data_IF_279830161064
#
_entry.id   IF_279830161064
#
_cell.length_a   1.000
_cell.length_b   1.000
_cell.length_c   1.000
_cell.angle_alpha   90.00
_cell.angle_beta   90.00
_cell.angle_gamma   90.00
#
_symmetry.space_group_name_H-M   'P 1'
#
loop_
_entity.id
_entity.type
_entity.pdbx_description
1 polymer ?
#
# COMPACT_ATOMS: atom_id res chain seq x y z
N UNK A 1 -12.76 3.73 4.89
CA UNK A 1 -12.64 3.12 3.63
C UNK A 1 -11.94 1.37 3.94
N UNK A 2 -12.97 0.70 4.40
CA UNK A 2 -12.72 -0.61 5.13
C UNK A 2 -12.32 -1.56 4.30
N UNK A 3 -13.12 -1.38 3.25
CA UNK A 3 -12.51 -2.19 1.89
C UNK A 3 -11.26 -2.72 1.40
N UNK A 4 -11.32 -1.40 0.53
CA UNK A 4 -9.61 -0.90 0.75
C UNK A 4 -8.48 -1.18 1.44
N UNK A 5 -8.53 -1.03 3.00
CA UNK A 5 -7.97 -1.74 3.45
C UNK A 5 -7.80 -2.64 3.90
N UNK A 6 -9.01 -3.39 3.79
CA UNK A 6 -9.02 -4.95 4.03
C UNK A 6 -8.33 -5.26 2.56
N UNK A 7 -8.23 -5.02 1.29
CA UNK A 7 -7.64 -5.70 0.75
C UNK A 7 -5.64 -5.41 0.68
N UNK A 8 -5.55 -4.56 1.20
CA UNK A 8 -3.83 -3.83 1.30
C UNK A 8 -3.25 -5.01 2.44
N UNK A 9 -4.15 -4.86 3.80
CA UNK A 9 -3.33 -5.33 4.77
C UNK A 9 -2.35 -6.05 5.06
N UNK A 10 -2.30 -7.35 4.02
CA UNK A 10 -1.65 -8.83 4.11
C UNK A 10 -0.50 -8.01 3.68
N UNK A 11 -0.46 -7.23 2.71
CA UNK A 11 0.92 -6.11 1.92
C UNK A 11 1.69 -5.95 2.93
N UNK A 12 0.73 -4.72 4.00
CA UNK A 12 1.42 -4.20 4.72
C UNK A 12 1.99 -4.82 5.87
N UNK A 13 1.47 -6.12 6.39
CA UNK A 13 2.14 -7.18 7.51
C UNK A 13 3.11 -7.33 7.00
N UNK A 14 3.36 -8.25 5.31
CA UNK A 14 4.35 -8.65 5.37
C UNK A 14 5.84 -7.63 5.03
N UNK A 15 5.36 -6.70 4.99
CA UNK A 15 5.82 -5.12 4.77
C UNK A 15 6.92 -5.38 6.18
N UNK A 16 5.76 -4.23 6.87
CA UNK A 16 6.30 -3.92 8.09
C UNK A 16 6.93 -4.90 9.32
N UNK A 17 6.74 -6.30 9.29
CA UNK A 17 6.75 -7.62 10.06
C UNK A 17 8.18 -8.37 9.70
N UNK A 18 8.18 -8.48 7.95
CA UNK A 18 9.38 -9.45 8.26
C UNK A 18 10.33 -8.64 7.10
N UNK A 19 10.05 -7.44 5.88
CA UNK A 19 10.68 -7.58 4.71
C UNK A 19 11.55 -5.94 5.17
N UNK A 20 10.97 -5.09 5.65
CA UNK A 20 11.32 -3.61 5.88
C UNK A 20 12.54 -3.52 6.91
N UNK A 21 13.65 -2.85 6.66
CA UNK A 21 14.37 -2.42 7.57
C UNK A 21 13.64 -1.15 8.27
N UNK A 22 13.38 -1.55 9.67
CA UNK A 22 12.85 -0.14 9.96
C UNK A 22 13.18 -0.46 11.65
N UNK A 23 13.08 0.87 12.45
CA UNK A 23 13.69 0.79 13.89
C UNK A 23 12.60 1.93 14.69
N UNK A 24 11.02 1.18 15.27
CA UNK A 24 10.24 1.53 15.48
C UNK A 24 11.02 2.73 17.05
N UNK A 25 11.90 2.30 17.55
CA UNK A 25 12.45 3.14 18.89
C UNK A 25 13.31 4.07 17.78
N UNK A 26 13.80 4.26 16.71
CA UNK A 26 14.79 5.20 16.01
C UNK A 26 14.01 5.41 14.82
N UNK A 27 12.57 6.03 14.65
CA UNK A 27 11.64 5.70 13.45
C UNK A 27 12.29 6.91 12.44
N UNK A 28 13.45 7.96 12.73
CA UNK A 28 14.28 8.57 11.98
C UNK A 28 15.13 8.43 11.42
N UNK A 29 15.55 7.02 11.67
CA UNK A 29 17.24 6.09 11.22
C UNK A 29 17.37 6.78 9.76
N UNK A 30 18.34 6.74 9.13
CA UNK A 30 18.74 7.34 7.73
C UNK A 30 18.59 6.01 6.93
N UNK A 31 19.07 5.08 7.07
CA UNK A 31 19.03 4.08 6.48
C UNK A 31 17.99 2.88 6.37
N UNK A 32 16.64 3.39 7.28
CA UNK A 32 15.56 2.68 7.40
C UNK A 32 14.96 2.69 5.81
N UNK A 33 14.49 1.65 5.69
CA UNK A 33 13.17 1.57 4.58
C UNK A 33 12.77 2.45 4.27
N UNK A 34 11.71 2.88 3.23
CA UNK A 34 10.63 4.26 2.92
C UNK A 34 9.12 3.46 2.65
N UNK A 35 8.11 3.29 2.87
CA UNK A 35 7.13 2.83 2.81
C UNK A 35 5.58 3.82 2.12
N UNK A 36 5.69 4.34 1.00
CA UNK A 36 4.35 5.37 0.37
C UNK A 36 2.99 3.99 0.36
N UNK A 37 2.26 4.73 1.38
CA UNK A 37 0.82 4.23 0.71
C UNK A 37 0.73 5.31 -0.40
N UNK A 38 0.74 5.09 -1.62
CA UNK A 38 0.48 6.04 -2.48
C UNK A 38 -1.72 6.20 -2.87
N UNK A 39 -2.22 4.96 -2.38
CA UNK A 39 -3.96 4.94 -2.28
C UNK A 39 -4.27 5.53 -0.65
N UNK A 40 -3.84 6.53 0.05
CA UNK A 40 -4.07 7.18 1.29
C UNK A 40 -5.27 7.21 1.60
N UNK A 41 -6.64 6.43 0.71
CA UNK A 41 -7.49 5.97 1.52
C UNK A 41 -7.74 5.11 2.52
N UNK A 42 -6.78 4.19 1.68
CA UNK A 42 -6.51 3.07 3.16
C UNK A 42 -5.52 3.36 4.51
N UNK A 43 -5.36 4.84 4.86
CA UNK A 43 -4.99 4.95 5.60
C UNK A 43 -5.38 4.17 7.07
N UNK A 44 -6.75 4.06 7.38
CA UNK A 44 -6.96 2.56 8.73
C UNK A 44 -5.78 1.43 8.84
N UNK A 45 -5.47 1.10 7.65
CA UNK A 45 -4.86 -0.53 7.44
C UNK A 45 -3.48 0.06 7.59
N UNK A 46 -3.00 1.13 7.02
CA UNK A 46 -1.53 1.86 7.58
C UNK A 46 -1.47 2.53 9.68
N UNK A 47 -2.69 3.17 9.71
CA UNK A 47 -2.47 3.09 11.13
C UNK A 47 -2.73 2.17 12.33
N UNK A 48 -3.56 1.17 11.39
CA UNK A 48 -3.22 -0.48 12.35
C UNK A 48 -1.91 -0.91 12.47
N UNK A 49 -1.54 -1.10 11.46
CA UNK A 49 0.22 -1.47 11.29
C UNK A 49 1.06 -0.87 12.43
N UNK A 50 1.19 0.62 11.78
CA UNK A 50 1.49 1.39 12.67
C UNK A 50 1.81 1.13 14.61
N UNK A 51 0.44 1.52 14.58
CA UNK A 51 -0.13 1.26 16.14
C UNK A 51 0.46 -0.07 16.56
N UNK A 52 0.23 -1.04 16.22
CA UNK A 52 0.71 -2.40 16.42
C UNK A 52 2.42 -2.77 16.24
N UNK A 53 2.47 -2.04 15.76
CA UNK A 53 4.43 -1.73 15.72
C UNK A 53 4.94 -1.05 16.80
N UNK A 54 3.67 0.01 17.33
CA UNK A 54 4.38 0.31 18.57
C UNK A 54 4.90 2.05 18.00
N UNK A 55 4.33 2.44 17.00
CA UNK A 55 4.68 4.42 16.29
C UNK A 55 3.86 5.33 17.25
N UNK A 56 2.49 4.52 17.90
CA UNK A 56 1.50 5.12 18.26
C UNK A 56 1.20 4.40 19.67
N UNK A 57 0.59 5.16 20.35
CA UNK A 57 -0.39 4.22 20.96
C UNK A 57 -1.85 3.86 20.75
N UNK A 58 -1.85 2.23 20.84
CA UNK A 58 -3.14 1.71 20.08
C UNK A 58 -4.62 2.64 20.56
N UNK A 59 -4.80 2.96 21.75
CA UNK A 59 -5.66 3.59 22.00
C UNK A 59 -6.19 5.00 20.96
N UNK A 60 -5.27 5.48 20.14
CA UNK A 60 -5.64 6.69 19.22
C UNK A 60 -6.13 6.07 18.35
N UNK A 61 -6.59 4.52 17.78
CA UNK A 61 -6.91 4.16 16.58
C UNK A 61 -8.86 4.90 16.87
N UNK A 62 -9.10 4.73 17.97
CA UNK A 62 -10.61 4.85 17.90
C UNK A 62 -11.01 6.63 18.13
N UNK A 63 -9.65 7.43 17.55
CA UNK A 63 -10.05 8.77 17.52
C UNK A 63 -10.19 8.74 15.54
N UNK A 64 -9.75 8.17 15.14
CA UNK A 64 -10.22 8.44 13.47
C UNK A 64 -11.06 9.17 12.97
N UNK A 65 -10.31 10.32 12.27
CA UNK A 65 -11.05 10.81 12.11
C UNK A 65 -11.80 12.06 12.82
N UNK A 66 -11.81 12.02 14.18
CA UNK A 66 -12.51 12.86 15.17
C UNK A 66 -11.61 14.09 14.50
N UNK A 67 -11.82 15.00 15.14
CA UNK A 67 -11.36 16.78 15.21
C UNK A 67 -10.65 16.46 16.22
N UNK A 68 -9.29 16.81 15.98
CA UNK A 68 -8.24 17.21 16.82
C UNK A 68 -7.03 15.84 16.89
N UNK A 69 -8.05 15.03 16.23
CA UNK A 69 -6.91 13.65 16.35
C UNK A 69 -5.90 13.69 15.47
N UNK A 70 -4.64 12.83 15.56
CA UNK A 70 -3.40 13.28 14.30
C UNK A 70 -4.08 12.38 13.34
N UNK A 71 -4.87 11.32 13.53
CA UNK A 71 -5.40 9.77 12.68
C UNK A 71 -6.13 10.57 12.06
N UNK A 72 -5.78 11.37 11.09
CA UNK A 72 -7.26 11.59 9.96
C UNK A 72 -7.01 10.47 8.43
N UNK A 73 -8.33 11.61 7.58
CA UNK A 73 -9.03 10.18 6.64
C UNK A 73 -7.29 9.75 5.91
N UNK A 74 -6.57 10.06 5.32
CA UNK A 74 -5.70 10.61 4.68
C UNK A 74 -4.43 10.55 6.09
N UNK A 75 -3.19 9.56 5.30
CA UNK A 75 -2.44 10.02 6.45
C UNK A 75 -1.10 11.42 6.55
N UNK A 76 -0.66 11.96 7.31
CA UNK A 76 0.16 13.15 7.52
C UNK A 76 1.31 12.77 8.32
N UNK A 77 2.23 12.70 7.24
CA UNK A 77 3.90 12.74 7.75
C UNK A 77 4.20 13.55 8.99
N UNK A 78 3.12 15.42 8.85
CA UNK A 78 3.69 15.86 9.84
C UNK A 78 3.52 15.88 11.39
N UNK A 79 2.26 14.77 11.74
CA UNK A 79 1.54 14.40 12.70
C UNK A 79 1.82 13.06 13.28
N UNK A 80 1.90 11.82 12.57
CA UNK A 80 2.19 10.75 12.54
C UNK A 80 3.49 10.11 12.11
N UNK A 81 4.15 9.23 13.68
CA UNK A 81 5.45 9.08 13.32
C UNK A 81 5.53 7.48 12.66
N UNK A 82 6.05 7.55 11.71
CA UNK A 82 5.90 6.08 10.75
C UNK A 82 5.91 6.60 9.33
N UNK A 83 4.88 7.74 9.19
CA UNK A 83 4.43 7.91 7.81
C UNK A 83 5.33 8.87 6.83
N UNK A 84 5.98 8.20 5.85
CA UNK A 84 6.88 8.84 5.22
C UNK A 84 6.41 10.19 4.62
N UNK A 85 5.42 10.08 3.76
CA UNK A 85 4.60 11.12 3.36
C UNK A 85 2.75 11.46 3.20
N UNK A 86 2.42 12.74 3.06
CA UNK A 86 1.42 12.43 3.33
C UNK A 86 0.68 12.46 2.06
N UNK A 87 -0.31 11.52 1.75
CA UNK A 87 -0.63 11.29 0.70
C UNK A 87 -2.52 11.68 1.26
N UNK A 88 -3.23 11.13 -0.39
CA UNK A 88 -4.55 11.48 -0.75
C UNK A 88 -4.88 11.86 -2.00
N UNK A 89 -4.09 12.47 -2.62
CA UNK A 89 -4.31 12.67 -4.44
C UNK A 89 -3.64 11.63 -5.28
N UNK A 90 -4.35 10.90 -5.65
CA UNK A 90 -4.27 9.93 -6.19
C UNK A 90 -2.90 9.74 -7.11
N UNK A 91 -2.25 9.52 -7.72
CA UNK A 91 -1.11 9.18 -9.11
C UNK A 91 -0.09 9.51 -8.32
N UNK A 92 0.02 10.47 -6.97
CA UNK A 92 1.36 11.47 -6.78
C UNK A 92 2.51 10.24 -6.05
N UNK A 93 1.85 9.56 -5.42
CA UNK A 93 2.90 8.52 -4.74
C UNK A 93 4.27 7.62 -5.02
N UNK A 94 3.80 7.53 -6.15
CA UNK A 94 4.88 6.67 -6.97
C UNK A 94 6.35 7.84 -7.73
N UNK A 95 5.21 8.85 -7.51
CA UNK A 95 6.69 10.05 -8.20
C UNK A 95 7.79 10.58 -6.69
N UNK A 96 6.97 10.26 -5.97
CA UNK A 96 7.79 10.78 -4.64
C UNK A 96 8.47 9.71 -3.98
N UNK A 97 8.06 8.47 -4.61
CA UNK A 97 8.76 7.50 -4.10
C UNK A 97 10.25 7.26 -5.04
N UNK A 98 9.94 7.75 -5.99
CA UNK A 98 11.04 7.88 -7.31
C UNK A 98 12.06 8.83 -6.68
N UNK A 99 11.78 10.12 -6.11
CA UNK A 99 12.39 10.86 -4.99
C UNK A 99 13.47 10.16 -4.18
N UNK A 100 12.79 9.40 -3.31
CA UNK A 100 13.19 9.08 -2.21
C UNK A 100 13.98 7.60 -2.75
N UNK A 101 14.09 6.70 -3.80
CA UNK A 101 15.12 6.25 -4.06
C UNK A 101 16.62 6.80 -5.05
N UNK A 102 15.95 7.74 -5.67
CA UNK A 102 17.44 8.63 -6.10
C UNK A 102 17.85 8.93 -5.01
N UNK A 103 17.30 9.15 -3.83
CA UNK A 103 18.27 10.22 -2.52
C UNK A 103 18.50 9.05 -1.87
N UNK A 104 18.12 8.04 -2.18
CA UNK A 104 19.40 6.85 -1.65
C UNK A 104 20.17 6.72 -2.07
N UNK A 105 20.06 6.91 -3.80
CA UNK A 105 21.79 6.74 -4.49
C UNK A 105 22.75 7.80 -4.22
N UNK A 106 22.06 8.93 -4.41
CA UNK A 106 22.72 10.34 -4.31
C UNK A 106 23.60 10.51 -3.11
N UNK A 107 23.10 10.15 -1.73
CA UNK A 107 23.32 9.55 0.03
C UNK A 107 24.37 8.92 0.15
N UNK A 108 24.48 7.51 -1.07
CA UNK A 108 24.94 6.59 -0.25
C UNK A 108 24.56 5.83 0.75
N UNK A 109 22.83 5.86 0.84
CA UNK A 109 22.35 5.39 1.96
C UNK A 109 21.57 4.14 1.46
N UNK A 110 22.06 2.90 1.85
CA UNK A 110 21.62 1.84 1.00
C UNK A 110 20.10 1.30 1.53
N UNK A 111 18.91 2.31 1.27
CA UNK A 111 17.38 1.68 1.56
C UNK A 111 16.87 0.87 0.33
N UNK A 112 15.46 0.47 0.56
CA UNK A 112 14.41 0.23 -0.34
C UNK A 112 13.29 1.51 -0.25
N UNK A 113 12.69 1.52 -1.10
CA UNK A 113 11.26 2.63 -0.87
C UNK A 113 10.13 1.31 -1.57
N UNK A 114 9.41 1.44 -0.86
CA UNK A 114 7.91 0.13 -1.34
C UNK A 114 7.21 1.20 -1.11
N UNK A 115 5.83 0.97 -2.37
CA UNK A 115 5.01 2.09 -2.87
C UNK A 115 3.59 1.01 -2.92
N UNK A 116 2.47 1.09 -2.14
CA UNK A 116 0.98 0.59 -2.41
C UNK A 116 0.03 1.62 -3.35
N UNK A 117 -0.11 0.83 -4.50
CA UNK A 117 -0.93 2.19 -5.12
C UNK A 117 -2.25 0.91 -5.36
N UNK A 118 -3.10 1.76 -5.92
CA UNK A 118 -4.73 1.08 -6.33
C UNK A 118 -4.62 0.95 -7.48
N UNK A 119 -5.64 -0.39 -8.06
CA UNK A 119 -5.47 -0.33 -9.77
C UNK A 119 -6.56 0.68 -10.22
N UNK A 120 -7.72 1.34 -9.25
CA UNK A 120 -7.76 2.61 -10.17
C UNK A 120 -7.25 3.83 -10.32
N UNK A 121 -6.08 4.19 -9.52
CA UNK A 121 -4.99 4.85 -8.84
C UNK A 121 -4.38 5.11 -10.61
N UNK A 122 -4.04 3.93 -10.98
CA UNK A 122 -3.35 4.00 -12.45
C UNK A 122 -4.40 4.57 -13.39
N UNK A 123 -5.52 5.02 -13.57
CA UNK A 123 -5.94 6.14 -14.40
C UNK A 123 -4.95 7.14 -14.20
N UNK A 124 -4.87 7.52 -13.64
CA UNK A 124 -3.71 9.09 -13.17
C UNK A 124 -3.00 9.04 -14.07
N UNK A 125 -2.70 10.02 -15.00
CA UNK A 125 -1.65 10.06 -15.76
C UNK A 125 -0.19 10.14 -15.23
N UNK A 126 -0.25 11.16 -14.05
CA UNK A 126 0.89 11.30 -13.42
C UNK A 126 2.07 9.94 -13.18
N UNK A 127 0.95 8.71 -12.87
CA UNK A 127 1.77 6.95 -12.32
C UNK A 127 2.45 6.87 -13.74
N UNK A 128 2.13 7.09 -15.05
CA UNK A 128 2.88 6.53 -15.93
C UNK A 128 4.04 7.41 -15.99
N UNK A 129 4.11 9.09 -15.91
CA UNK A 129 5.20 9.69 -15.33
C UNK A 129 6.32 9.45 -15.36
N UNK A 130 5.56 8.57 -13.84
CA UNK A 130 6.71 8.42 -12.98
C UNK A 130 7.27 6.45 -13.10
N UNK A 131 6.54 6.24 -13.56
CA UNK A 131 7.21 4.79 -14.36
C UNK A 131 7.94 5.16 -15.28
N UNK A 132 7.69 6.11 -16.15
CA UNK A 132 9.11 6.50 -17.13
C UNK A 132 10.19 6.42 -16.30
N UNK A 133 10.07 7.91 -15.17
CA UNK A 133 11.34 8.10 -14.60
C UNK A 133 11.53 6.85 -13.91
N UNK A 134 11.18 6.10 -13.57
CA UNK A 134 12.26 4.96 -12.51
C UNK A 134 13.11 3.67 -13.33
N UNK A 135 12.36 3.83 -14.40
CA UNK A 135 12.81 2.53 -15.37
C UNK A 135 14.07 3.26 -16.17
N UNK A 136 13.83 4.74 -16.55
CA UNK A 136 14.80 5.61 -17.14
C UNK A 136 16.55 5.36 -16.18
N UNK A 137 16.36 6.11 -14.81
CA UNK A 137 17.03 6.16 -13.86
C UNK A 137 17.09 4.24 -13.26
N UNK A 138 16.80 3.53 -13.87
CA UNK A 138 16.88 2.13 -13.22
C UNK A 138 16.87 2.19 -11.75
N UNK A 139 15.40 2.61 -11.01
CA UNK A 139 15.61 2.55 -9.58
C UNK A 139 15.57 0.37 -9.00
N UNK A 140 16.33 0.24 -9.12
CA UNK A 140 16.05 -1.46 -8.36
C UNK A 140 16.12 -1.52 -7.41
N UNK A 141 16.32 0.04 -6.12
CA UNK A 141 15.99 0.00 -4.45
C UNK A 141 14.32 0.30 -4.88
N UNK A 142 13.66 0.27 -5.93
CA UNK A 142 12.34 0.34 -5.54
C UNK A 142 11.56 -0.73 -6.33
N UNK A 143 10.11 -0.99 -5.26
CA UNK A 143 9.28 -2.08 -5.14
C UNK A 143 7.90 -1.28 -5.36
N UNK A 144 7.26 -1.20 -6.38
CA UNK A 144 5.56 -0.89 -6.22
C UNK A 144 4.68 -2.19 -5.79
N UNK A 145 3.40 -1.92 -5.33
CA UNK A 145 2.77 -2.78 -5.47
C UNK A 145 1.42 -2.08 -6.19
N UNK A 146 0.97 -2.80 -6.80
CA UNK A 146 -0.64 -2.63 -7.08
C UNK A 146 -1.53 -4.09 -6.21
N UNK A 147 -2.17 -3.14 -5.88
CA UNK A 147 -3.42 -3.59 -5.33
C UNK A 147 -4.30 -3.51 -5.73
N UNK A 148 -4.61 -5.01 -6.56
CA UNK A 148 -5.21 -5.13 -7.89
C UNK A 148 -6.50 -5.87 -7.37
N UNK A 149 -7.63 -5.03 -7.12
CA UNK A 149 -9.26 -5.61 -6.59
C UNK A 149 -10.23 -5.21 -7.41
N UNK A 150 -9.86 -4.57 -8.73
CA UNK A 150 -10.71 -4.51 -10.25
C UNK A 150 -12.12 -3.69 -9.09
N UNK A 151 -12.08 -2.85 -8.37
CA UNK A 151 -13.17 -2.42 -7.90
C UNK A 151 -12.76 -0.50 -7.26
N UNK A 152 -13.33 0.20 -7.88
CA UNK A 152 -13.63 1.84 -7.29
C UNK A 152 -14.80 2.29 -6.84
N UNK A 153 -15.05 3.82 -6.86
CA UNK A 153 -15.79 3.94 -6.14
C UNK A 153 -17.74 3.91 -6.69
N UNK A 154 -17.32 3.68 -8.02
CA UNK A 154 -18.58 3.89 -8.87
C UNK A 154 -18.70 2.31 -9.20
N UNK A 155 -17.96 1.69 -9.70
CA UNK A 155 -18.12 -0.08 -10.17
C UNK A 155 -16.65 -0.89 -10.31
N UNK A 156 -17.00 -1.85 -10.85
CA UNK A 156 -15.44 -2.41 -11.88
C UNK A 156 -14.69 -1.47 -12.68
N UNK A 157 -13.43 -1.55 -12.35
CA UNK A 157 -12.24 -0.57 -12.69
C UNK A 157 -12.39 -1.35 -14.26
N UNK A 158 -12.41 -1.98 -14.77
CA UNK A 158 -12.50 -2.47 -16.22
C UNK A 158 -13.75 -2.32 -16.60
N UNK A 159 -14.88 -1.25 -16.32
CA UNK A 159 -16.21 -1.35 -16.54
C UNK A 159 -16.37 0.22 -16.65
N UNK A 160 -15.46 0.86 -15.67
CA UNK A 160 -15.62 2.70 -15.21
C UNK A 160 -14.29 2.77 -16.45
N UNK A 161 -12.98 2.71 -16.33
CA UNK A 161 -12.30 3.13 -17.04
C UNK A 161 -10.70 1.96 -16.87
N UNK A 162 -10.79 1.16 -17.87
CA UNK A 162 -10.10 0.02 -18.18
C UNK A 162 -8.57 0.20 -18.16
N UNK A 163 -7.85 -0.21 -16.90
CA UNK A 163 -6.75 -0.44 -17.07
C UNK A 163 -5.61 -1.71 -17.42
N UNK A 164 -6.75 -2.60 -17.68
CA UNK A 164 -6.00 -3.68 -18.14
C UNK A 164 -4.81 -3.54 -19.35
N UNK A 165 -3.68 -4.38 -19.91
CA UNK A 165 -2.83 -5.13 -18.52
C UNK A 165 -1.96 -4.22 -17.96
N UNK A 166 -2.31 -4.23 -16.83
CA UNK A 166 -1.26 -3.29 -15.99
C UNK A 166 0.02 -4.30 -16.46
N UNK A 167 0.21 -5.60 -16.07
CA UNK A 167 1.30 -5.79 -16.03
C UNK A 167 2.19 -5.43 -17.68
N UNK A 168 1.77 -5.48 -18.70
CA UNK A 168 2.07 -5.23 -20.05
C UNK A 168 2.56 -3.95 -19.70
N UNK A 169 1.64 -2.85 -19.50
CA UNK A 169 2.05 -1.44 -19.71
C UNK A 169 3.22 -1.17 -18.69
N UNK A 170 3.76 -1.95 -17.25
CA UNK A 170 4.54 -1.80 -16.72
C UNK A 170 5.91 -2.30 -17.49
N UNK A 171 5.64 -3.45 -17.98
CA UNK A 171 6.64 -3.98 -18.82
C UNK A 171 7.20 -3.53 -20.32
N UNK A 172 6.13 -2.49 -20.84
CA UNK A 172 6.74 -1.56 -21.91
C UNK A 172 7.53 -0.37 -21.42
N UNK A 173 6.96 0.07 -20.16
CA UNK A 173 7.89 1.11 -19.36
C UNK A 173 9.13 1.15 -18.94
N UNK A 174 9.86 -0.70 -18.88
CA UNK A 174 10.80 -1.26 -18.78
C UNK A 174 11.22 -1.63 -17.33
N UNK A 175 9.81 -1.89 -16.83
CA UNK A 175 9.91 -2.49 -15.34
C UNK A 175 10.09 -3.84 -15.03
N UNK A 176 11.16 -4.67 -14.21
CA UNK A 176 10.38 -6.30 -14.03
C UNK A 176 9.18 -6.20 -13.32
N UNK A 177 8.13 -7.41 -13.58
CA UNK A 177 6.79 -7.64 -12.95
C UNK A 177 6.76 -8.46 -12.53
N UNK A 178 5.89 -8.75 -11.89
CA UNK A 178 5.37 -10.26 -10.71
C UNK A 178 3.94 -9.79 -10.61
N UNK A 179 3.11 -11.21 -10.79
CA UNK A 179 1.87 -10.75 -10.33
C UNK A 179 1.59 -12.29 -9.13
N UNK A 180 1.22 -11.54 -8.07
CA UNK A 180 0.97 -12.62 -7.08
C UNK A 180 -0.96 -12.55 -6.23
N UNK A 181 -0.58 -13.82 -5.83
CA UNK A 181 -2.06 -13.88 -4.46
C UNK A 181 -1.67 -12.85 -3.54
N UNK A 182 -2.04 -11.51 -3.40
CA UNK A 182 -2.31 -10.80 -2.55
C UNK A 182 -2.60 -10.65 -1.38
N UNK A 183 -2.95 -12.19 -0.94
CA UNK A 183 -3.26 -12.38 0.22
C UNK A 183 -3.10 -13.45 0.61
N UNK A 184 -1.77 -14.26 -0.33
CA UNK A 184 -0.75 -15.44 0.04
C UNK A 184 0.69 -14.32 0.55
N UNK A 185 0.70 -14.99 1.69
CA UNK A 185 2.20 -14.10 2.57
C UNK A 185 3.56 -14.73 1.98
N UNK A 186 3.58 -16.09 1.27
CA UNK A 186 4.58 -16.45 0.85
C UNK A 186 5.05 -15.93 -0.74
N UNK A 187 3.42 -15.64 -1.34
CA UNK A 187 3.82 -15.27 -2.83
C UNK A 187 4.14 -13.69 -2.20
N UNK A 188 4.01 -12.95 -1.64
CA UNK A 188 4.37 -11.71 -1.16
C UNK A 188 5.61 -11.73 -0.73
N UNK A 189 6.15 -12.26 -0.06
CA UNK A 189 7.71 -12.17 0.15
C UNK A 189 8.36 -13.43 -0.48
N UNK A 190 8.31 -14.02 -1.25
CA UNK A 190 8.64 -14.63 -2.37
C UNK A 190 9.22 -13.52 -3.29
N UNK A 191 7.65 -12.73 -4.38
CA UNK A 191 7.90 -11.69 -4.90
C UNK A 191 9.11 -10.09 -4.56
N UNK A 192 8.94 -10.21 -2.81
CA UNK A 192 9.81 -9.40 -2.56
C UNK A 192 11.26 -9.47 -2.60
N UNK A 193 11.97 -10.77 -2.80
CA UNK A 193 13.24 -11.33 -2.52
C UNK A 193 13.68 -11.58 -3.93
N UNK A 194 12.36 -11.87 -5.06
CA UNK A 194 12.81 -11.62 -6.56
C UNK A 194 13.03 -9.68 -7.14
N UNK A 195 12.21 -8.98 -6.54
CA UNK A 195 12.63 -7.76 -6.77
C UNK A 195 13.51 -6.81 -5.98
N UNK A 196 14.24 -7.54 -4.73
CA UNK A 196 15.88 -7.21 -4.42
C UNK A 196 16.88 -8.26 -5.05
N UNK A 197 16.76 -8.98 -5.82
CA UNK A 197 17.71 -9.47 -6.52
C UNK A 197 18.00 -9.02 -7.78
N UNK A 198 16.57 -8.27 -8.45
CA UNK A 198 16.60 -7.76 -9.92
C UNK A 198 17.51 -6.40 -9.98
N UNK A 199 17.94 -6.10 -10.71
CA UNK A 199 19.25 -5.75 -11.01
C UNK A 199 18.81 -4.68 -12.11
N UNK A 200 19.46 -3.41 -11.75
CA UNK A 200 19.24 -2.26 -13.08
C UNK A 200 17.66 -1.86 -13.36
N UNK A 201 16.57 -2.33 -12.75
CA UNK A 201 14.71 -2.29 -13.08
C UNK A 201 14.40 -2.17 -11.46
N UNK A 202 13.30 -1.06 -11.88
CA UNK A 202 12.22 -1.28 -10.47
C UNK A 202 11.05 -2.01 -10.65
N UNK A 203 11.01 -2.56 -9.59
CA UNK A 203 9.90 -4.26 -9.76
C UNK A 203 8.62 -3.34 -9.11
N UNK A 204 7.37 -4.30 -10.39
CA UNK A 204 6.16 -3.80 -10.42
C UNK A 204 5.46 -5.31 -9.66
N UNK A 205 4.87 -5.11 -8.91
CA UNK A 205 3.76 -6.52 -7.96
C UNK A 205 2.77 -6.24 -8.10
N UNK A 206 2.10 -6.62 -9.07
CA UNK A 206 0.44 -6.85 -9.51
C UNK A 206 0.29 -8.00 -8.55
N UNK A 207 -0.76 -7.39 -7.09
CA UNK A 207 -0.48 -8.08 -6.67
C UNK A 207 -3.03 -8.44 -6.48
N UNK A 208 -3.14 -9.60 -7.08
CA UNK A 208 -4.76 -9.77 -7.01
C UNK A 208 -5.05 -9.81 -5.65
N UNK A 209 -6.40 -9.10 -5.36
CA UNK A 209 -6.52 -8.75 -4.09
C UNK A 209 -8.31 -9.16 -3.98
N UNK A 210 -8.95 -9.07 -2.99
CA UNK A 210 -10.25 -8.82 -3.28
C UNK A 210 -10.75 -7.97 -1.78
N UNK A 211 -11.06 -6.96 -2.26
CA UNK A 211 -11.93 -5.48 -1.63
C UNK A 211 -12.84 -6.56 -0.54
N UNK A 212 -12.25 -5.95 0.67
CA UNK A 212 -13.44 -6.57 2.12
C UNK A 212 -12.97 -7.72 2.21
N UNK A 213 -11.11 -7.82 1.78
CA UNK A 213 -10.81 -9.76 2.35
C UNK A 213 -11.39 -9.58 3.55
N UNK A 214 -12.01 -11.31 3.88
CA UNK A 214 -12.20 -11.43 5.29
C UNK A 214 -13.37 -11.43 5.89
N UNK A 215 -14.63 -10.20 5.25
CA UNK A 215 -15.48 -10.17 6.00
C UNK A 215 -16.65 -10.12 4.66
N UNK A 216 -17.60 -11.27 5.35
CA UNK A 216 -18.51 -11.53 3.56
C UNK A 216 -19.92 -10.73 2.79
N UNK A 217 -19.95 -9.79 3.69
CA UNK A 217 -20.94 -8.68 3.18
C UNK A 217 -20.10 -7.88 2.53
N UNK A 218 -18.80 -7.35 2.79
CA UNK A 218 -17.77 -6.23 2.73
C UNK A 218 -17.18 -6.79 1.29
N UNK A 219 -16.78 -8.28 1.10
CA UNK A 219 -16.22 -8.66 -0.35
C UNK A 219 -16.58 -8.38 -1.45
N UNK A 220 -15.54 -7.76 -2.52
CA UNK A 220 -16.34 -7.13 -3.72
C UNK A 220 -17.78 -6.36 -3.67
N UNK A 221 -17.71 -5.10 -2.46
CA UNK A 221 -18.87 -4.88 -2.36
C UNK A 221 -18.73 -3.41 -2.47
N UNK A 222 -18.93 -2.32 -3.91
CA UNK A 222 -18.47 -1.28 -4.21
C UNK A 222 -18.69 -0.34 -2.84
N UNK A 223 -20.09 -0.47 -2.27
CA UNK A 223 -20.40 0.46 -0.90
C UNK A 223 -19.45 0.46 0.05
N UNK A 224 -18.71 -0.58 0.61
CA UNK A 224 -17.70 0.04 1.30
C UNK A 224 -16.64 0.49 0.88
N UNK A 225 -16.29 1.00 -0.51
CA UNK A 225 -14.86 1.81 -0.88
C UNK A 225 -14.75 2.98 0.56
N UNK A 226 -16.09 3.63 0.62
CA UNK A 226 -16.14 5.03 0.86
C UNK A 226 -17.22 4.98 2.87
N UNK A 227 -17.75 4.15 2.70
CA UNK A 227 -18.30 3.71 3.55
C UNK A 227 -18.15 2.94 4.96
N UNK A 228 -18.42 3.68 6.36
CA UNK A 228 -17.83 2.93 7.72
C UNK A 228 -18.72 2.31 7.50
N UNK A 229 -18.95 0.83 8.12
CA UNK A 229 -19.61 -0.21 8.37
C UNK A 229 -20.66 0.32 10.11
N UNK A 230 -22.05 -0.19 10.28
CA UNK A 230 -22.61 -0.19 11.51
C UNK A 230 -21.53 -0.96 12.71
N UNK A 231 -22.26 -0.02 13.57
CA UNK A 231 -21.92 -0.97 15.12
C UNK A 231 -22.25 -2.59 14.86
N UNK A 232 -22.98 -2.78 14.49
CA UNK A 232 -23.65 -4.37 14.05
C UNK A 232 -22.83 -5.00 13.23
N UNK A 233 -22.53 -4.65 11.92
CA UNK A 233 -21.52 -4.87 11.15
C UNK A 233 -20.34 -4.59 11.34
N UNK A 234 -19.80 -4.33 12.43
CA UNK A 234 -18.47 -4.13 12.81
C UNK A 234 -18.07 -5.14 14.53
N UNK A 235 -19.26 -5.50 14.57
CA UNK A 235 -19.14 -6.92 15.51
C UNK A 235 -19.45 -7.70 14.54
N UNK A 236 -19.99 -8.16 13.72
CA UNK A 236 -20.16 -9.55 12.80
C UNK A 236 -19.04 -10.01 11.66
N UNK A 237 -18.20 -8.20 11.72
CA UNK A 237 -17.09 -8.14 10.78
C UNK A 237 -15.53 -8.93 11.72
N UNK A 238 -15.84 -8.41 12.83
CA UNK A 238 -14.38 -8.68 13.86
C UNK A 238 -14.71 -10.19 14.30
N UNK A 239 -15.87 -10.82 14.40
CA UNK A 239 -16.39 -11.93 14.90
C UNK A 239 -15.64 -13.19 13.40
N UNK A 240 -15.92 -12.95 12.44
CA UNK A 240 -15.42 -13.75 10.85
C UNK A 240 -14.12 -13.34 11.40
N UNK A 241 -12.88 -12.17 11.44
CA UNK A 241 -12.11 -11.77 11.20
C UNK A 241 -11.04 -12.89 12.38
N UNK A 242 -11.35 -13.13 13.54
CA UNK A 242 -11.19 -13.78 14.37
C UNK A 242 -10.89 -15.57 14.22
N UNK A 243 -12.41 -15.63 13.70
CA UNK A 243 -12.31 -17.47 13.09
C UNK A 243 -11.66 -17.36 12.06
N UNK A 244 -10.85 -16.52 11.20
CA UNK A 244 -10.15 -17.20 10.38
C UNK A 244 -8.65 -17.19 10.54
N UNK A 245 -8.23 -16.33 11.56
CA UNK A 245 -7.13 -16.10 11.73
C UNK A 245 -6.93 -17.29 13.12
N UNK A 246 -7.59 -18.58 13.59
CA UNK A 246 -7.64 -19.64 14.66
C UNK A 246 -7.28 -21.02 13.71
N UNK A 247 -7.27 -20.68 12.40
CA UNK A 247 -6.28 -21.50 11.54
C UNK A 247 -4.90 -21.59 10.94
#
# INVERSE_FOLDING_TARGET
>A
HPGGSLSVIDILTALYYDVMNIDVANPKKEDRDRFVLSKGHAAPALYAVLADKGYFDKGLLETLRQYGSILQGHPDMKKISGVEISTGSLGQGLSVANGMALASRLQNIPYRVYVAMGDGELQEGQVWEAAMTSAQYKLDNLTAFVDYNNLQIDGNVSDIMNVASVEDKFKAFGWNVLTIDGHNFQEILDAVEKAKECKGKPTMIVANTVKGKGVDFMENVCGFHGVAPTEEETKRAIEQLEKTSSI
#
